data_IF_871982246357
#
_entry.id   IF_871982246357
#
_cell.length_a   1.000
_cell.length_b   1.000
_cell.length_c   1.000
_cell.angle_alpha   90.00
_cell.angle_beta   90.00
_cell.angle_gamma   90.00
#
_symmetry.space_group_name_H-M   'P 1'
#
loop_
_entity.id
_entity.type
_entity.pdbx_description
1 polymer ?
#
# COMPACT_ATOMS: atom_id res chain seq x y z
N UNK A 1 29.04 -23.86 -1.89
CA UNK A 1 28.67 -22.66 -1.86
C UNK A 1 28.34 -21.90 -1.10
N UNK A 2 28.73 -21.05 0.22
CA UNK A 2 27.99 -20.73 1.11
C UNK A 2 26.88 -19.79 1.11
N UNK A 3 25.61 -19.58 1.30
CA UNK A 3 24.71 -18.39 0.79
C UNK A 3 25.41 -17.55 2.12
N UNK A 4 25.63 -16.29 1.50
CA UNK A 4 25.92 -15.37 2.37
C UNK A 4 24.75 -14.53 2.80
N UNK A 5 24.21 -14.19 3.75
CA UNK A 5 23.06 -13.28 4.15
C UNK A 5 23.21 -11.97 3.59
N UNK A 6 22.18 -11.61 3.00
CA UNK A 6 21.82 -10.12 2.51
C UNK A 6 21.57 -9.05 3.54
N UNK A 7 22.62 -7.90 3.40
CA UNK A 7 22.53 -6.79 4.93
C UNK A 7 20.76 -6.40 4.87
N UNK A 8 21.30 -5.92 6.48
CA UNK A 8 20.00 -5.61 6.85
C UNK A 8 19.15 -4.79 6.53
N UNK A 9 19.08 -3.86 5.32
CA UNK A 9 18.62 -3.08 4.42
C UNK A 9 18.07 -3.70 3.66
N UNK A 10 18.83 -4.82 2.71
CA UNK A 10 18.40 -5.26 1.22
C UNK A 10 16.70 -6.30 1.51
N UNK A 11 15.33 -5.50 1.06
CA UNK A 11 14.63 -5.84 0.83
C UNK A 11 14.32 -6.70 -0.55
N UNK A 12 13.32 -7.30 -0.65
CA UNK A 12 13.33 -8.21 -1.50
C UNK A 12 11.42 -7.87 -1.83
N UNK A 13 10.68 -7.81 -0.86
CA UNK A 13 9.40 -7.68 -0.85
C UNK A 13 8.86 -6.94 -0.03
N UNK A 14 7.57 -6.04 -0.37
CA UNK A 14 7.09 -5.36 0.09
C UNK A 14 5.01 -5.22 0.04
N UNK A 15 4.76 -5.24 1.52
CA UNK A 15 3.22 -5.06 1.60
C UNK A 15 2.46 -3.69 1.46
N UNK A 16 2.09 -3.40 0.28
CA UNK A 16 1.11 -2.67 0.98
C UNK A 16 -0.53 -2.58 0.65
N UNK A 17 -1.14 -1.64 0.96
CA UNK A 17 -2.85 -1.64 0.89
C UNK A 17 -3.73 -0.40 0.62
N UNK A 18 -3.98 -0.35 -0.86
CA UNK A 18 -5.14 0.39 -1.26
C UNK A 18 -5.56 1.29 -0.18
N UNK A 19 -5.50 2.70 -0.46
CA UNK A 19 -6.37 4.00 0.56
C UNK A 19 -7.44 3.42 0.92
N UNK A 20 -8.19 3.35 2.23
CA UNK A 20 -9.29 3.79 2.21
C UNK A 20 -10.20 5.12 2.19
N UNK A 21 -11.06 5.80 1.73
CA UNK A 21 -11.82 6.99 1.57
C UNK A 21 -11.94 7.22 3.21
N UNK A 22 -11.56 6.78 4.64
CA UNK A 22 -11.75 7.10 5.61
C UNK A 22 -10.40 7.88 5.89
N UNK A 23 -9.47 8.16 5.27
CA UNK A 23 -8.08 8.16 5.47
C UNK A 23 -8.19 9.91 6.03
N UNK A 24 -9.15 10.12 5.02
CA UNK A 24 -9.14 11.64 5.32
C UNK A 24 -9.73 12.18 6.74
N UNK A 25 -10.23 11.23 7.75
CA UNK A 25 -10.45 10.68 9.03
C UNK A 25 -9.25 10.25 10.07
N UNK A 26 -8.43 9.72 9.29
CA UNK A 26 -7.16 9.22 10.08
C UNK A 26 -6.66 10.29 11.58
N UNK A 27 -6.46 9.01 12.05
CA UNK A 27 -6.00 9.36 13.32
C UNK A 27 -4.82 10.61 13.23
N UNK A 28 -4.32 11.81 13.69
CA UNK A 28 -3.22 12.29 13.68
C UNK A 28 -3.35 12.91 14.82
N UNK A 29 -2.15 13.52 15.31
CA UNK A 29 -1.47 14.23 16.52
C UNK A 29 -1.38 15.71 16.33
N UNK A 30 -1.23 16.62 15.32
CA UNK A 30 -1.13 17.79 14.93
C UNK A 30 -2.40 17.98 13.82
N UNK A 31 -2.68 19.70 14.21
CA UNK A 31 -4.08 19.92 13.66
C UNK A 31 -3.41 20.61 12.30
N UNK A 32 -4.06 20.14 11.43
CA UNK A 32 -3.58 20.68 9.94
C UNK A 32 -5.08 20.39 9.82
N UNK A 33 -4.70 20.93 7.63
CA UNK A 33 -5.94 20.48 6.75
C UNK A 33 -6.58 18.79 6.38
N UNK A 34 -7.09 18.18 6.87
CA UNK A 34 -7.32 16.96 6.27
C UNK A 34 -6.80 16.53 4.88
N UNK A 35 -6.54 15.57 4.71
CA UNK A 35 -5.71 15.25 3.61
C UNK A 35 -7.03 14.80 2.70
N UNK A 36 -6.71 15.38 0.70
CA UNK A 36 -7.33 14.99 -0.19
C UNK A 36 -7.14 13.66 -0.29
N UNK A 37 -8.70 13.04 -0.33
CA UNK A 37 -8.27 11.35 -1.21
C UNK A 37 -7.61 11.24 -1.99
N UNK A 38 -8.77 11.87 -3.23
CA UNK A 38 -7.05 11.56 -4.23
C UNK A 38 -6.32 11.96 -5.11
N UNK A 39 -5.87 12.51 -4.09
CA UNK A 39 -4.35 13.44 -4.05
C UNK A 39 -3.43 11.82 -3.70
N UNK A 40 -4.06 11.85 -1.89
CA UNK A 40 -3.29 10.56 -1.25
C UNK A 40 -3.32 9.10 -1.99
N UNK A 41 -4.28 8.89 -3.09
CA UNK A 41 -4.84 7.51 -3.72
C UNK A 41 -3.14 7.56 -4.41
N UNK A 42 -3.07 8.91 -5.35
CA UNK A 42 -2.12 9.34 -6.44
C UNK A 42 -0.58 8.99 -5.70
N UNK A 43 -0.56 9.73 -4.80
CA UNK A 43 0.29 9.79 -4.48
C UNK A 43 1.13 8.30 -3.40
N UNK A 44 0.17 7.74 -3.55
CA UNK A 44 0.11 5.74 -2.88
C UNK A 44 0.78 5.30 -4.12
N UNK A 45 -0.27 5.25 -5.34
CA UNK A 45 0.08 4.54 -6.52
C UNK A 45 1.59 4.83 -7.22
N UNK A 46 1.71 6.64 -6.95
CA UNK A 46 3.60 6.43 -7.15
C UNK A 46 4.52 6.44 -6.15
N UNK A 47 4.22 5.46 -5.10
CA UNK A 47 4.83 5.02 -3.99
C UNK A 47 5.18 3.89 -4.24
N UNK A 48 4.21 2.87 -4.42
CA UNK A 48 4.10 1.40 -5.07
C UNK A 48 4.82 1.53 -6.13
N UNK A 49 4.86 2.19 -7.48
CA UNK A 49 5.95 2.43 -8.35
C UNK A 49 7.28 2.56 -7.96
N UNK A 50 7.54 3.47 -7.33
CA UNK A 50 8.99 3.73 -6.82
C UNK A 50 9.58 2.59 -6.07
N UNK A 51 8.60 1.18 -4.93
CA UNK A 51 9.23 0.55 -4.83
C UNK A 51 9.39 -0.58 -5.46
N UNK A 52 8.16 -0.94 -6.83
CA UNK A 52 8.70 -1.54 -7.91
C UNK A 52 9.83 -1.30 -8.85
N UNK A 53 10.21 -0.24 -8.71
CA UNK A 53 11.43 0.76 -9.82
C UNK A 53 12.76 0.19 -8.75
N UNK A 54 12.69 0.28 -7.24
CA UNK A 54 13.56 0.12 -6.26
C UNK A 54 13.64 -2.20 -6.54
N UNK A 55 13.01 -2.92 -7.34
CA UNK A 55 13.43 -3.91 -7.49
C UNK A 55 12.63 -4.88 -6.34
N UNK A 56 11.49 -4.38 -6.00
CA UNK A 56 10.94 -4.95 -4.85
C UNK A 56 9.59 -5.86 -5.78
N UNK A 57 9.40 -7.28 -5.17
CA UNK A 57 8.26 -7.46 -4.85
C UNK A 57 7.21 -7.16 -4.43
N UNK A 58 6.30 -6.20 -4.87
CA UNK A 58 4.90 -5.78 -3.82
C UNK A 58 3.61 -6.49 -4.40
N UNK A 59 3.52 -6.41 -3.00
CA UNK A 59 2.07 -7.37 -2.82
C UNK A 59 0.90 -5.94 -2.58
N UNK A 60 0.16 -5.84 -3.16
CA UNK A 60 -0.88 -4.61 -2.67
C UNK A 60 -1.97 -5.16 -2.38
N UNK A 61 -2.78 -5.14 -1.16
CA UNK A 61 -3.69 -5.30 -1.17
C UNK A 61 -4.99 -4.63 -1.24
N UNK A 62 -5.89 -5.39 -1.09
CA UNK A 62 -7.44 -4.29 -1.54
C UNK A 62 -7.86 -3.69 -0.05
N UNK A 63 -8.09 -2.34 0.08
CA UNK A 63 -9.08 -1.62 1.27
C UNK A 63 -10.18 -2.44 1.61
N UNK A 64 -10.25 -2.36 2.55
CA UNK A 64 -11.42 -3.58 3.27
C UNK A 64 -12.49 -2.60 3.25
N UNK A 65 -13.04 -2.31 1.85
CA UNK A 65 -14.68 -2.15 2.10
C UNK A 65 -15.70 -2.73 3.15
N UNK A 66 -16.48 -2.17 3.95
CA UNK A 66 -17.17 -2.61 5.28
C UNK A 66 -18.68 -2.96 4.70
N UNK A 67 -18.88 -3.20 3.58
CA UNK A 67 -20.27 -2.92 3.27
C UNK A 67 -20.30 -4.60 2.27
N UNK A 68 -20.82 -5.42 3.23
CA UNK A 68 -21.01 -7.05 2.67
C UNK A 68 -21.61 -7.41 1.39
N UNK A 69 -22.21 -6.04 0.80
CA UNK A 69 -23.08 -6.26 -0.62
C UNK A 69 -21.75 -6.37 -1.62
N UNK A 70 -20.83 -6.17 -1.77
CA UNK A 70 -19.46 -5.98 -2.47
C UNK A 70 -18.46 -6.64 -2.87
N UNK A 71 -18.83 -8.19 -2.07
CA UNK A 71 -17.82 -9.40 -2.07
C UNK A 71 -18.03 -9.79 -3.38
N UNK A 72 -17.84 -9.67 -4.83
CA UNK A 72 -17.85 -10.67 -6.01
C UNK A 72 -16.73 -9.88 -7.23
N UNK A 73 -15.83 -11.23 -6.49
CA UNK A 73 -14.43 -10.59 -7.38
C UNK A 73 -13.06 -9.80 -7.47
N UNK A 74 -13.30 -9.77 -6.37
CA UNK A 74 -11.33 -9.87 -6.10
C UNK A 74 -10.66 -10.61 -6.40
N UNK A 75 -10.55 -11.03 -7.81
CA UNK A 75 -9.64 -12.22 -7.83
C UNK A 75 -8.29 -12.24 -7.56
N UNK A 76 -7.49 -12.43 -7.02
CA UNK A 76 -6.06 -12.80 -6.69
C UNK A 76 -5.72 -12.81 -8.09
N UNK A 77 -4.75 -12.22 -8.50
CA UNK A 77 -4.19 -12.09 -9.87
C UNK A 77 -2.46 -12.03 -8.88
N UNK A 78 -2.35 -13.75 -9.69
CA UNK A 78 -0.74 -14.15 -8.98
C UNK A 78 0.69 -13.17 -9.93
#
# INVERSE_FOLDING_TARGET
MGIQPAPSHQYSHALCRTPGRSVVRGLRSTFGEDPDYEAFAKEHMAYVEALRQAGLDVTVLVCRVTNRLMFEEAEFVP
#
